data_IF_570643298512
#
_entry.id   IF_570643298512
#
_cell.length_a   1.000
_cell.length_b   1.000
_cell.length_c   1.000
_cell.angle_alpha   90.00
_cell.angle_beta   90.00
_cell.angle_gamma   90.00
#
_symmetry.space_group_name_H-M   'P 1'
#
loop_
_entity.id
_entity.type
_entity.pdbx_description
1 polymer ?
#
# COMPACT_ATOMS: atom_id res chain seq x y z
N UNK A 1 -11.72 -3.63 -13.53
CA UNK A 1 -13.48 -3.38 -12.81
C UNK A 1 -13.23 -1.79 -13.64
N UNK A 2 -14.36 -1.19 -13.67
CA UNK A 2 -14.44 -0.27 -14.12
C UNK A 2 -14.79 1.23 -13.55
N UNK A 3 -14.13 2.52 -13.72
CA UNK A 3 -14.70 3.44 -12.76
C UNK A 3 -14.57 4.70 -13.64
N UNK A 4 -15.49 5.65 -13.28
CA UNK A 4 -15.95 6.93 -14.28
C UNK A 4 -14.77 8.07 -13.74
N UNK A 5 -14.12 8.46 -15.00
CA UNK A 5 -13.11 9.44 -14.66
C UNK A 5 -13.69 10.64 -15.78
N UNK A 6 -13.65 11.75 -14.97
CA UNK A 6 -14.03 12.94 -15.87
C UNK A 6 -15.51 13.12 -16.84
N UNK A 7 -16.15 11.86 -16.29
CA UNK A 7 -17.91 11.22 -17.14
C UNK A 7 -17.06 10.23 -18.23
N UNK A 8 -16.24 10.11 -17.96
CA UNK A 8 -15.74 9.00 -19.20
C UNK A 8 -15.32 7.60 -18.09
N UNK A 9 -16.16 6.65 -18.89
CA UNK A 9 -15.55 5.15 -18.17
C UNK A 9 -14.52 4.39 -18.57
N UNK A 10 -13.38 4.15 -17.87
CA UNK A 10 -12.18 3.92 -18.06
C UNK A 10 -12.10 2.36 -17.75
N UNK A 11 -11.73 1.25 -17.96
CA UNK A 11 -11.83 0.07 -17.43
C UNK A 11 -10.12 -0.05 -17.13
N UNK A 12 -10.28 -1.04 -15.95
CA UNK A 12 -8.90 -1.39 -15.34
C UNK A 12 -8.81 -2.91 -15.40
N UNK A 13 -7.44 -3.31 -15.71
CA UNK A 13 -7.07 -4.48 -15.32
C UNK A 13 -5.71 -4.46 -14.43
N UNK A 14 -6.29 -5.38 -13.12
CA UNK A 14 -5.70 -5.59 -12.07
C UNK A 14 -5.06 -6.56 -11.86
N UNK A 15 -3.75 -6.87 -11.91
CA UNK A 15 -2.97 -8.50 -11.30
C UNK A 15 -3.19 -8.22 -9.62
N UNK A 16 -3.22 -9.53 -9.13
CA UNK A 16 -2.99 -9.45 -8.00
C UNK A 16 -1.55 -10.24 -7.47
N UNK A 17 -0.70 -9.53 -6.97
CA UNK A 17 0.70 -10.14 -6.52
C UNK A 17 0.47 -11.65 -5.79
N UNK A 18 1.18 -12.76 -6.14
CA UNK A 18 0.85 -13.70 -5.65
C UNK A 18 1.08 -13.79 -4.19
N UNK A 19 0.43 -14.30 -3.24
CA UNK A 19 0.46 -14.36 -2.61
C UNK A 19 -0.47 -13.26 -1.58
N UNK A 20 -0.54 -12.38 -1.96
CA UNK A 20 -1.28 -11.42 -1.42
C UNK A 20 -2.52 -11.59 -0.17
N UNK A 21 -3.52 -12.36 -0.88
CA UNK A 21 -4.53 -12.32 0.31
C UNK A 21 -4.24 -12.91 1.99
N UNK A 22 -3.14 -14.14 1.59
CA UNK A 22 -2.54 -14.70 2.40
C UNK A 22 -1.76 -13.54 3.65
N UNK A 23 -1.16 -12.86 2.62
CA UNK A 23 0.06 -11.68 3.67
C UNK A 23 -0.84 -11.31 4.15
N UNK A 24 -2.20 -10.40 3.62
CA UNK A 24 -3.26 -9.89 4.32
C UNK A 24 -3.82 -10.16 5.25
N UNK A 25 -4.30 -11.82 5.12
CA UNK A 25 -5.02 -12.07 5.97
C UNK A 25 -3.86 -12.55 7.29
N UNK A 26 -3.03 -13.13 7.49
CA UNK A 26 -2.04 -12.72 8.51
C UNK A 26 -1.32 -12.03 9.40
N UNK A 27 -1.04 -10.73 8.32
CA UNK A 27 -0.65 -9.14 8.66
C UNK A 27 -1.50 -8.63 9.77
N UNK A 28 -2.91 -8.86 9.27
CA UNK A 28 -4.13 -8.10 9.85
C UNK A 28 -4.34 -8.02 11.06
N UNK A 29 -3.34 -9.97 11.92
CA UNK A 29 -3.64 -9.93 12.96
C UNK A 29 -2.95 -9.48 13.86
N UNK A 30 -1.54 -9.20 12.78
CA UNK A 30 -0.78 -7.99 13.94
C UNK A 30 -0.74 -6.69 13.81
N UNK A 31 -0.99 -6.11 12.73
CA UNK A 31 -1.10 -4.78 12.24
C UNK A 31 -2.28 -4.00 12.26
N UNK A 32 -2.27 -3.24 12.55
CA UNK A 32 -3.70 -1.69 11.94
C UNK A 32 -3.20 -1.73 10.30
N UNK A 33 -4.13 -1.93 9.75
CA UNK A 33 -3.70 -1.97 8.01
C UNK A 33 -4.01 -0.56 7.51
N UNK A 34 -2.99 -0.08 6.88
CA UNK A 34 -3.79 1.64 6.38
C UNK A 34 -2.86 1.55 4.71
N UNK A 35 -3.56 1.89 4.12
CA UNK A 35 -3.30 1.88 2.54
C UNK A 35 -2.95 3.54 2.40
N UNK A 36 -1.41 3.46 2.08
CA UNK A 36 -1.20 4.97 1.48
C UNK A 36 -0.40 4.69 0.01
N UNK A 37 -1.06 5.54 -1.21
CA UNK A 37 -0.48 5.32 -2.44
C UNK A 37 -0.92 6.56 -2.86
N UNK A 38 0.17 6.71 -4.02
CA UNK A 38 0.35 7.98 -4.40
C UNK A 38 -0.51 8.00 -5.80
N UNK A 39 -1.57 7.31 -6.12
CA UNK A 39 -2.55 7.07 -6.83
C UNK A 39 -3.77 7.68 -6.45
N UNK A 40 -4.45 8.19 -7.61
CA UNK A 40 -5.69 8.69 -7.35
C UNK A 40 -6.74 8.41 -6.26
N UNK A 41 -7.56 9.13 -5.21
CA UNK A 41 -8.20 8.05 -4.74
C UNK A 41 -9.58 7.12 -5.98
N UNK A 42 -9.99 7.54 -6.24
CA UNK A 42 -11.17 7.29 -7.92
C UNK A 42 -10.66 5.55 -8.51
N UNK A 43 -9.13 5.42 -8.16
CA UNK A 43 -8.93 4.27 -8.62
C UNK A 43 -8.22 3.37 -7.39
N UNK A 44 -7.90 4.25 -6.68
CA UNK A 44 -7.34 3.34 -5.27
C UNK A 44 -7.64 2.57 -4.48
N UNK A 45 -9.15 3.76 -4.04
CA UNK A 45 -10.38 3.02 -3.16
C UNK A 45 -10.96 1.69 -4.31
N UNK A 46 -11.64 1.81 -5.32
CA UNK A 46 -11.64 0.66 -6.44
C UNK A 46 -11.19 -0.68 -6.29
N UNK A 47 -9.34 -0.51 -5.90
CA UNK A 47 -8.39 -1.41 -5.55
C UNK A 47 -8.43 -1.43 -4.07
N UNK A 48 -8.74 -1.22 -3.65
CA UNK A 48 -8.54 -1.23 -1.79
C UNK A 48 -9.84 -2.19 -1.71
N UNK A 49 -10.78 -1.63 -2.33
CA UNK A 49 -12.38 -2.61 -1.43
C UNK A 49 -12.20 -3.88 -2.40
N UNK A 50 -11.26 -4.18 -3.35
CA UNK A 50 -11.54 -5.39 -3.76
C UNK A 50 -10.59 -6.44 -3.46
N UNK A 51 -9.16 -5.61 -2.78
CA UNK A 51 -8.38 -6.36 -1.82
C UNK A 51 -8.79 -7.02 -0.36
N UNK A 52 -9.80 -5.92 0.23
CA UNK A 52 -10.35 -5.62 1.32
C UNK A 52 -11.59 -7.25 1.51
N UNK A 53 -12.36 -7.06 0.72
CA UNK A 53 -12.97 -8.37 0.54
C UNK A 53 -13.98 -8.44 1.28
N UNK A 54 -14.14 -7.16 1.92
CA UNK A 54 -15.39 -7.16 2.76
C UNK A 54 -14.91 -7.42 4.10
N UNK A 55 -13.69 -7.43 4.44
CA UNK A 55 -12.72 -8.04 5.95
C UNK A 55 -12.81 -6.71 6.66
N UNK A 56 -12.95 -5.46 6.19
CA UNK A 56 -12.89 -4.47 7.14
C UNK A 56 -11.53 -4.38 7.51
N UNK A 57 -10.49 -4.57 7.12
CA UNK A 57 -8.92 -4.51 7.59
C UNK A 57 -8.08 -2.94 6.88
N UNK A 58 -8.96 -2.89 5.54
CA UNK A 58 -7.90 -1.90 4.83
C UNK A 58 -8.91 -0.56 5.13
N UNK A 59 -9.71 -0.31 6.34
CA UNK A 59 -10.11 0.99 6.80
C UNK A 59 -9.82 2.40 6.34
N UNK A 60 -8.36 2.30 6.68
CA UNK A 60 -7.69 3.64 6.67
C UNK A 60 -7.14 3.85 5.42
N UNK A 61 -7.43 5.04 4.87
CA UNK A 61 -6.35 4.67 3.00
C UNK A 61 -6.50 6.55 2.61
N UNK A 62 -5.25 6.45 2.89
CA UNK A 62 -4.51 7.72 1.91
C UNK A 62 -4.25 7.71 0.32
N UNK A 63 -4.53 8.86 0.09
CA UNK A 63 -4.05 8.76 -1.94
C UNK A 63 -3.08 9.98 -2.36
N UNK A 64 -3.26 10.28 -3.35
CA UNK A 64 -2.20 11.32 -3.93
C UNK A 64 -2.37 12.66 -3.39
N UNK A 65 -3.57 12.77 -3.00
CA UNK A 65 -4.09 14.47 -2.21
C UNK A 65 -3.45 14.19 -0.90
N UNK A 66 -3.17 13.16 -0.35
CA UNK A 66 -2.24 13.28 1.25
C UNK A 66 -0.62 13.06 0.85
N UNK A 67 -0.01 13.01 -0.18
CA UNK A 67 1.06 13.02 -0.51
C UNK A 67 1.54 14.58 -0.52
N UNK A 68 2.78 14.39 -0.05
CA UNK A 68 3.79 15.80 -0.82
C UNK A 68 4.61 15.58 -1.98
N UNK A 69 4.21 16.46 -2.61
CA UNK A 69 4.87 17.03 -3.98
C UNK A 69 6.40 17.43 -3.70
N UNK A 70 7.09 17.01 -4.13
CA UNK A 70 8.69 17.15 -3.78
C UNK A 70 9.59 16.54 -4.63
N UNK A 71 10.49 17.30 -5.25
CA UNK A 71 11.52 17.00 -6.23
C UNK A 71 10.69 15.79 -7.48
N UNK A 72 9.51 16.05 -7.67
CA UNK A 72 8.92 15.70 -8.76
C UNK A 72 8.07 14.16 -8.25
N UNK A 73 8.64 13.75 -6.32
CA UNK A 73 8.34 12.33 -5.92
C UNK A 73 7.23 13.03 -5.16
N UNK A 74 6.26 11.71 -5.13
CA UNK A 74 5.04 12.03 -4.02
C UNK A 74 5.92 11.43 -2.75
N UNK A 75 5.73 12.01 -1.45
CA UNK A 75 6.18 11.54 -0.70
C UNK A 75 5.10 11.31 0.65
N UNK A 76 4.94 10.17 1.19
CA UNK A 76 4.26 9.42 2.01
C UNK A 76 4.56 10.55 3.54
N UNK A 77 3.68 11.09 4.11
CA UNK A 77 4.53 11.26 5.67
C UNK A 77 3.49 10.73 5.97
N UNK A 78 4.77 9.67 7.01
CA UNK A 78 4.02 9.06 8.10
C UNK A 78 2.83 9.44 9.01
N UNK A 79 3.59 10.74 9.90
CA UNK A 79 3.47 11.76 10.97
C UNK A 79 2.20 11.85 10.64
N UNK A 80 1.15 11.96 9.18
CA UNK A 80 -0.80 12.07 9.00
C UNK A 80 -0.96 11.19 9.42
N UNK A 81 -0.37 9.78 9.41
CA UNK A 81 -0.89 8.43 9.78
C UNK A 81 -0.85 8.36 10.98
N UNK A 82 0.63 8.82 12.30
CA UNK A 82 0.48 8.20 13.23
C UNK A 82 1.25 9.16 14.02
N UNK A 83 0.94 9.54 14.98
CA UNK A 83 1.94 10.60 16.14
C UNK A 83 3.12 9.87 16.73
N UNK A 84 3.22 8.65 16.59
CA UNK A 84 4.45 7.74 17.34
C UNK A 84 4.92 7.25 16.67
N UNK A 85 5.92 7.95 15.96
CA UNK A 85 6.72 7.18 14.82
C UNK A 85 6.98 5.93 15.07
N UNK A 86 7.55 5.27 15.89
CA UNK A 86 8.11 4.40 16.62
C UNK A 86 7.46 2.78 16.75
N UNK A 87 5.76 3.05 16.34
CA UNK A 87 4.72 2.39 16.40
C UNK A 87 4.32 2.12 15.00
N UNK A 88 5.14 2.81 13.59
CA UNK A 88 5.00 2.34 11.93
C UNK A 88 5.66 2.19 11.54
N UNK A 89 5.57 1.41 10.56
CA UNK A 89 6.64 1.16 9.84
C UNK A 89 5.92 1.09 8.41
N UNK A 90 6.56 1.54 7.18
CA UNK A 90 5.84 1.77 5.75
C UNK A 90 6.70 0.67 4.61
N UNK A 91 5.72 -0.36 3.82
CA UNK A 91 6.11 -0.87 3.24
C UNK A 91 5.89 -0.76 1.99
N UNK A 92 7.09 -0.09 1.14
CA UNK A 92 6.80 0.43 0.06
C UNK A 92 8.06 0.08 -0.93
N UNK A 93 7.98 0.35 -2.76
CA UNK A 93 8.65 -0.14 -3.34
C UNK A 93 9.41 1.03 -3.61
N UNK A 94 9.09 2.12 -3.76
CA UNK A 94 9.68 3.32 -4.11
C UNK A 94 10.52 4.05 -3.19
N UNK A 95 11.72 4.33 -3.17
CA UNK A 95 12.65 4.83 -2.38
C UNK A 95 11.98 5.99 -2.16
N UNK A 96 11.80 6.99 -2.95
CA UNK A 96 11.00 8.39 -2.80
C UNK A 96 10.02 8.63 -2.14
N UNK A 97 9.30 7.49 -1.72
CA UNK A 97 7.99 7.67 -1.03
C UNK A 97 7.94 7.31 0.21
N UNK A 98 9.26 6.96 1.20
CA UNK A 98 9.25 7.19 1.91
C UNK A 98 10.58 7.84 2.41
N UNK A 99 11.32 8.96 1.90
CA UNK A 99 12.49 9.78 2.04
C UNK A 99 12.19 10.96 3.18
N UNK A 100 10.98 11.01 3.71
CA UNK A 100 10.90 11.65 4.91
C UNK A 100 11.75 10.90 6.39
N UNK A 101 10.86 9.29 6.14
CA UNK A 101 11.02 8.08 7.54
C UNK A 101 12.03 6.80 7.02
N UNK A 102 13.24 6.82 6.25
CA UNK A 102 13.53 6.21 5.90
C UNK A 102 13.65 4.91 7.05
N UNK A 103 14.40 4.97 8.34
CA UNK A 103 14.14 3.91 9.50
C UNK A 103 12.92 3.70 9.53
N UNK A 104 11.51 4.23 9.15
CA UNK A 104 10.76 3.50 9.22
C UNK A 104 10.02 2.36 7.84
N UNK A 105 11.03 2.59 6.87
CA UNK A 105 11.03 1.82 5.63
C UNK A 105 11.47 0.22 6.10
N UNK A 106 10.21 -0.49 5.08
CA UNK A 106 10.27 -2.05 4.83
C UNK A 106 10.89 -1.91 3.53
N UNK A 107 11.70 -1.96 2.63
CA UNK A 107 11.73 -2.16 0.97
C UNK A 107 11.07 -3.05 0.33
N UNK A 108 10.13 -2.99 -0.39
CA UNK A 108 10.35 -4.09 -1.03
C UNK A 108 10.12 -3.97 -2.91
N UNK A 109 10.66 -5.24 -3.75
CA UNK A 109 10.72 -5.18 -4.80
C UNK A 109 9.76 -4.81 -5.81
N UNK A 110 9.50 -3.90 -6.83
CA UNK A 110 8.45 -3.64 -8.02
C UNK A 110 8.08 -4.92 -8.12
N UNK A 111 7.05 -5.44 -8.50
CA UNK A 111 5.98 -6.55 -8.99
C UNK A 111 5.10 -5.94 -10.54
N UNK A 112 5.46 -6.37 -11.40
CA UNK A 112 5.07 -6.34 -12.95
C UNK A 112 3.85 -7.08 -12.94
N UNK A 113 4.62 -8.42 -12.91
CA UNK A 113 3.57 -9.84 -13.10
C UNK A 113 4.24 -11.05 -13.12
N UNK A 114 5.50 -11.08 -12.43
CA UNK A 114 5.72 -12.42 -12.39
C UNK A 114 5.11 -13.44 -11.46
N UNK A 115 4.61 -14.75 -12.03
CA UNK A 115 3.59 -15.95 -11.01
C UNK A 115 4.41 -16.45 -9.92
N UNK A 116 5.94 -16.27 -10.29
CA UNK A 116 6.80 -16.87 -9.08
C UNK A 116 6.89 -16.43 -7.81
N UNK A 117 6.91 -14.93 -7.88
CA UNK A 117 7.40 -13.83 -6.96
C UNK A 117 6.84 -14.54 -5.73
N UNK A 118 7.50 -14.60 -4.68
CA UNK A 118 7.62 -14.81 -2.70
C UNK A 118 7.87 -13.71 -2.23
N UNK A 119 7.67 -12.76 -2.73
CA UNK A 119 8.37 -11.33 -1.91
C UNK A 119 7.53 -11.38 -0.42
N UNK A 120 6.48 -10.94 -0.37
CA UNK A 120 5.17 -11.32 0.27
C UNK A 120 5.79 -11.92 0.88
N UNK A 121 5.50 -13.31 0.99
CA UNK A 121 5.54 -14.57 1.95
C UNK A 121 7.19 -14.67 2.66
N UNK A 122 8.11 -13.93 2.21
CA UNK A 122 9.76 -13.66 2.74
C UNK A 122 9.58 -12.35 3.55
N UNK A 123 8.80 -11.92 3.51
CA UNK A 123 8.21 -10.76 4.66
C UNK A 123 7.75 -11.33 5.73
N UNK A 124 7.48 -12.02 6.25
CA UNK A 124 6.27 -12.67 6.88
C UNK A 124 7.38 -12.77 8.69
N UNK A 125 8.33 -13.80 7.90
CA UNK A 125 9.09 -13.92 9.28
C UNK A 125 9.45 -12.54 10.07
N UNK A 126 10.08 -11.53 9.81
CA UNK A 126 10.38 -10.26 10.02
C UNK A 126 9.60 -9.72 10.61
N UNK A 127 7.98 -9.18 9.82
CA UNK A 127 6.77 -8.80 10.03
C UNK A 127 6.77 -9.29 11.86
N UNK A 128 6.65 -10.80 11.85
CA UNK A 128 6.04 -11.22 13.20
C UNK A 128 7.01 -10.87 14.08
N UNK A 129 8.50 -10.91 14.33
CA UNK A 129 9.29 -10.26 14.75
C UNK A 129 9.77 -8.45 15.23
N UNK A 130 9.55 -7.98 14.33
CA UNK A 130 8.92 -6.69 15.20
C UNK A 130 8.30 -6.41 16.71
#
# INVERSE_FOLDING_TARGET
FQVVIDKHPVRFFVHKRPHVDFFLEVVSQWYELVVFTASMEIYGSAVADKLDNNRSILRRRYYRQHCTLELGSYIKDLSVVHNDLSSIVILDNSPGAYRSHPDNAIPIKSWFSDPSDTALLNLLPMLDAL
#
